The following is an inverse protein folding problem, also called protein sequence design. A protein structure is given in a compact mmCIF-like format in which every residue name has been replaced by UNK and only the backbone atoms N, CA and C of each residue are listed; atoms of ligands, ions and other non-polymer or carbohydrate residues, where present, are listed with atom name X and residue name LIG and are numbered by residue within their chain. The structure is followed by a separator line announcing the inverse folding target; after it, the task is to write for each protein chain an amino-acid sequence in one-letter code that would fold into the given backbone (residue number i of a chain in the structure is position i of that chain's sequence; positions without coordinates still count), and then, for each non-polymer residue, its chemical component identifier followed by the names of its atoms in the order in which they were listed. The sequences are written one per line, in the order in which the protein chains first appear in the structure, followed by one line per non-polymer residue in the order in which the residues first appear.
data_IF_721304471478
#
_entry.id   IF_721304471478
#
_cell.length_a   1.000
_cell.length_b   1.000
_cell.length_c   1.000
_cell.angle_alpha   90.00
_cell.angle_beta   90.00
_cell.angle_gamma   90.00
#
_symmetry.space_group_name_H-M   'P 1'
#
loop_
_entity.id
_entity.type
_entity.pdbx_description
1 polymer ?
#
# COMPACT_ATOMS: atom_id res chain seq x y z
N UNK A 1 -59.99 67.08 42.47
CA UNK A 1 -60.00 66.97 41.06
C UNK A 1 -58.29 66.53 40.99
N UNK A 2 -57.62 65.19 40.92
CA UNK A 2 -56.28 64.93 40.58
C UNK A 2 -56.34 64.28 38.83
N UNK A 3 -55.61 65.14 38.03
CA UNK A 3 -55.61 64.39 37.32
C UNK A 3 -54.32 63.50 36.86
N UNK A 4 -54.03 62.67 36.61
CA UNK A 4 -52.76 61.48 36.57
C UNK A 4 -52.68 61.85 34.96
N UNK A 5 -51.34 61.93 35.19
CA UNK A 5 -50.72 61.62 33.75
C UNK A 5 -49.54 60.23 33.85
N UNK A 6 -50.12 59.92 32.51
CA UNK A 6 -49.61 58.45 32.67
C UNK A 6 -48.19 58.94 31.62
N UNK A 7 -47.34 58.58 31.82
CA UNK A 7 -45.69 59.28 30.86
C UNK A 7 -45.83 57.18 30.22
N UNK A 8 -45.80 57.10 29.23
CA UNK A 8 -45.53 56.08 28.17
C UNK A 8 -43.59 56.33 28.07
N UNK A 9 -42.80 55.18 28.78
CA UNK A 9 -41.85 54.95 28.11
C UNK A 9 -41.78 54.22 26.66
N UNK A 10 -40.68 54.74 25.89
CA UNK A 10 -40.87 53.69 24.73
C UNK A 10 -39.41 52.29 25.09
N UNK A 11 -40.04 51.39 24.43
CA UNK A 11 -39.32 50.30 24.68
C UNK A 11 -38.06 50.11 23.55
N UNK A 12 -37.26 50.71 23.99
CA UNK A 12 -35.93 50.23 22.77
C UNK A 12 -36.10 48.76 22.65
N UNK A 13 -36.04 47.91 21.22
CA UNK A 13 -35.98 46.82 20.87
C UNK A 13 -34.57 46.57 20.39
N UNK A 14 -33.74 45.98 20.98
CA UNK A 14 -32.19 46.04 20.41
C UNK A 14 -31.89 44.45 20.09
N UNK A 15 -32.10 44.44 18.72
CA UNK A 15 -31.89 43.54 17.76
C UNK A 15 -30.16 43.15 17.81
N UNK A 16 -30.02 42.15 18.71
CA UNK A 16 -28.68 41.40 18.84
C UNK A 16 -28.54 40.82 17.52
N UNK A 17 -27.79 41.23 16.33
CA UNK A 17 -27.05 40.80 15.13
C UNK A 17 -26.18 39.35 15.57
N UNK A 18 -26.45 38.26 16.08
CA UNK A 18 -25.41 37.45 16.11
C UNK A 18 -24.46 37.01 14.15
N UNK A 19 -23.85 38.07 14.47
CA UNK A 19 -22.79 37.22 12.80
C UNK A 19 -22.38 35.52 12.83
N UNK A 20 -23.20 34.94 13.13
CA UNK A 20 -22.94 33.51 12.58
C UNK A 20 -21.26 33.59 11.95
N UNK A 21 -20.22 34.19 12.43
CA UNK A 21 -18.56 33.69 11.61
C UNK A 21 -18.65 31.92 11.34
N UNK A 22 -19.37 31.43 9.78
CA UNK A 22 -18.95 30.33 9.43
C UNK A 22 -16.99 30.35 9.11
N UNK A 23 -16.53 30.03 10.55
CA UNK A 23 -15.48 30.10 10.38
C UNK A 23 -14.98 28.37 9.36
N UNK A 24 -14.44 28.46 8.19
CA UNK A 24 -13.87 27.57 7.49
C UNK A 24 -13.42 27.24 8.06
N UNK A 25 -13.01 25.44 8.45
CA UNK A 25 -12.63 24.65 9.07
C UNK A 25 -11.25 25.00 8.08
N UNK A 26 -9.89 24.84 8.04
CA UNK A 26 -8.67 24.80 7.34
C UNK A 26 -9.05 23.83 6.32
N UNK A 27 -9.27 23.71 4.81
CA UNK A 27 -9.85 22.96 3.97
C UNK A 27 -8.06 22.01 4.43
N UNK A 28 -8.41 20.65 4.60
CA UNK A 28 -7.06 19.61 5.14
C UNK A 28 -6.38 20.26 3.86
N UNK A 29 -5.15 20.26 3.81
CA UNK A 29 -4.31 21.03 2.25
C UNK A 29 -4.58 19.82 1.49
N UNK A 30 -4.65 19.60 0.46
CA UNK A 30 -4.56 18.60 -0.16
C UNK A 30 -3.30 18.75 -1.23
N UNK A 31 -2.98 17.04 -1.60
CA UNK A 31 -1.70 16.63 -2.60
C UNK A 31 -2.00 17.62 -4.01
N UNK A 32 -1.40 18.70 -4.11
CA UNK A 32 -1.52 19.33 -5.58
C UNK A 32 -1.53 18.51 -6.80
N UNK A 33 -2.60 18.13 -7.99
CA UNK A 33 -3.28 17.60 -8.64
C UNK A 33 -1.75 16.97 -9.72
N UNK A 34 -1.91 16.15 -9.95
CA UNK A 34 -1.20 15.60 -11.38
C UNK A 34 -0.75 16.33 -12.29
N UNK A 35 0.65 16.38 -12.71
CA UNK A 35 1.14 17.76 -13.76
C UNK A 35 0.71 16.36 -15.56
N UNK A 36 0.13 16.96 -16.26
CA UNK A 36 0.05 16.72 -17.65
C UNK A 36 0.56 15.59 -17.78
N UNK A 37 1.15 14.53 -18.80
CA UNK A 37 1.72 13.59 -18.79
C UNK A 37 2.24 13.02 -18.02
N UNK A 38 2.07 12.50 -16.81
CA UNK A 38 2.61 12.02 -15.34
C UNK A 38 1.20 11.21 -15.19
N UNK A 39 1.62 10.01 -14.52
CA UNK A 39 0.76 9.18 -13.55
C UNK A 39 1.35 9.10 -12.53
N UNK A 40 0.52 8.08 -12.06
CA UNK A 40 1.04 8.22 -10.57
C UNK A 40 0.38 5.98 -9.90
N UNK A 41 1.46 5.60 -9.27
CA UNK A 41 1.44 4.32 -8.90
C UNK A 41 1.23 4.37 -6.88
N UNK A 42 -0.07 3.89 -6.22
CA UNK A 42 0.00 4.23 -5.05
C UNK A 42 0.12 2.89 -4.64
N UNK A 43 0.94 2.77 -3.12
CA UNK A 43 0.99 1.61 -2.43
C UNK A 43 0.32 2.01 -0.95
N UNK A 44 -0.06 1.21 -0.77
CA UNK A 44 -1.00 1.11 0.36
C UNK A 44 -0.03 -0.18 1.58
N UNK A 45 0.55 1.05 2.23
CA UNK A 45 0.85 -0.17 3.60
C UNK A 45 0.32 -1.05 4.05
N UNK A 46 0.79 -1.61 5.05
CA UNK A 46 0.03 -2.54 6.32
C UNK A 46 -1.22 -1.55 6.74
N UNK A 47 -2.04 -2.67 6.47
CA UNK A 47 -3.11 -1.68 7.35
C UNK A 47 -4.01 -2.79 8.63
N UNK A 48 -2.84 -2.72 9.75
CA UNK A 48 -3.37 -3.40 11.00
C UNK A 48 -3.78 -2.95 11.87
N UNK A 49 -4.60 -1.71 11.54
CA UNK A 49 -4.95 -0.66 12.94
C UNK A 49 -6.64 -0.74 12.68
N UNK A 50 -7.08 -2.10 13.21
CA UNK A 50 -7.98 -2.59 13.50
C UNK A 50 -8.76 -2.38 14.79
N UNK A 51 -9.57 -1.61 15.25
CA UNK A 51 -10.52 -0.94 16.17
C UNK A 51 -12.33 -1.99 16.47
N UNK A 52 -12.11 -2.35 17.95
CA UNK A 52 -12.73 -3.46 18.29
C UNK A 52 -14.03 -2.51 18.96
N UNK A 53 -15.07 -2.55 19.12
CA UNK A 53 -16.50 -1.92 19.41
C UNK A 53 -17.45 -2.81 20.02
N UNK A 54 -16.82 -4.17 20.89
CA UNK A 54 -18.30 -4.61 21.78
C UNK A 54 -19.58 -4.28 21.84
N UNK A 55 -20.54 -4.85 21.17
CA UNK A 55 -21.87 -4.44 21.19
C UNK A 55 -22.52 -3.61 20.63
N UNK A 56 -21.60 -3.00 19.21
CA UNK A 56 -22.02 -1.92 18.39
C UNK A 56 -22.27 -3.08 17.47
N UNK A 57 -23.38 -2.51 16.02
CA UNK A 57 -23.67 -2.83 14.77
C UNK A 57 -22.26 -3.41 14.25
N UNK A 58 -21.14 -2.07 14.69
CA UNK A 58 -19.73 -2.81 13.93
C UNK A 58 -18.85 -2.77 14.90
N UNK A 59 -18.37 -3.97 15.47
CA UNK A 59 -17.58 -4.67 16.11
C UNK A 59 -16.49 -4.17 16.06
N UNK A 60 -16.11 -4.11 14.57
CA UNK A 60 -15.03 -4.12 14.20
C UNK A 60 -14.76 -3.35 12.81
N UNK A 61 -13.89 -1.97 12.99
CA UNK A 61 -13.41 -1.00 11.83
C UNK A 61 -12.48 -0.81 11.77
N UNK A 62 -11.74 -0.14 11.18
CA UNK A 62 -10.73 0.56 10.38
C UNK A 62 -10.55 1.92 9.80
N UNK A 63 -11.01 3.14 10.28
CA UNK A 63 -11.39 4.13 9.87
C UNK A 63 -9.91 4.63 8.91
N UNK A 64 -8.44 4.40 9.35
CA UNK A 64 -7.34 4.47 8.68
C UNK A 64 -7.80 4.11 7.23
N UNK A 65 -7.94 2.91 7.28
CA UNK A 65 -8.02 1.80 5.72
C UNK A 65 -9.32 2.37 4.64
N UNK A 66 -10.28 2.65 5.86
CA UNK A 66 -11.21 3.38 5.15
C UNK A 66 -11.03 4.63 4.77
N UNK A 67 -10.50 5.62 5.23
CA UNK A 67 -10.03 7.14 4.60
C UNK A 67 -8.35 6.88 3.79
N UNK A 68 -7.79 5.92 3.67
CA UNK A 68 -6.81 5.91 2.51
C UNK A 68 -7.66 5.22 0.93
N UNK A 69 -8.65 3.93 0.93
CA UNK A 69 -9.18 3.72 -0.08
C UNK A 69 -10.21 4.57 -0.40
N UNK A 70 -11.01 5.57 0.27
CA UNK A 70 -12.04 6.82 -0.13
C UNK A 70 -10.93 7.95 -1.06
N UNK A 71 -9.94 8.25 -0.15
CA UNK A 71 -8.79 8.99 -1.05
C UNK A 71 -8.05 8.47 -1.89
N UNK A 72 -7.98 7.50 -1.91
CA UNK A 72 -7.71 7.02 -3.13
C UNK A 72 -8.29 6.98 -4.32
N UNK A 73 -9.61 6.44 -4.15
CA UNK A 73 -11.19 6.37 -5.04
C UNK A 73 -11.95 7.86 -5.55
N UNK A 74 -11.29 8.69 -4.57
CA UNK A 74 -11.76 10.04 -4.99
C UNK A 74 -10.83 11.09 -5.61
N UNK A 75 -9.44 10.21 -5.65
CA UNK A 75 -8.40 11.41 -6.24
C UNK A 75 -7.62 10.42 -7.70
N UNK A 76 -8.83 9.26 -8.45
CA UNK A 76 -8.16 8.49 -9.51
C UNK A 76 -7.80 9.40 -10.55
N UNK A 77 -8.94 10.30 -10.89
CA UNK A 77 -8.12 11.58 -11.97
C UNK A 77 -7.60 12.36 -11.71
N UNK A 78 -7.50 13.28 -10.21
CA UNK A 78 -6.54 14.28 -9.70
C UNK A 78 -5.43 14.31 -9.74
N UNK A 79 -4.85 12.78 -9.44
CA UNK A 79 -3.78 12.06 -8.65
C UNK A 79 -3.13 11.42 -10.38
N UNK A 80 -3.73 10.95 -11.08
CA UNK A 80 -4.30 10.00 -12.34
C UNK A 80 -3.08 8.83 -12.17
N UNK A 81 -4.32 8.20 -11.15
CA UNK A 81 -3.55 6.90 -10.35
C UNK A 81 -4.02 5.67 -11.27
N UNK A 82 -3.10 5.23 -11.77
CA UNK A 82 -3.23 4.03 -12.95
C UNK A 82 -3.06 2.56 -12.34
N UNK A 83 -2.49 2.44 -11.14
CA UNK A 83 -2.67 1.27 -10.53
C UNK A 83 -2.07 1.21 -9.17
N UNK A 84 -3.14 0.54 -8.32
CA UNK A 84 -2.88 0.14 -6.56
C UNK A 84 -2.27 -0.84 -6.24
N UNK A 85 -1.29 -0.58 -5.23
CA UNK A 85 -0.59 -1.84 -4.89
C UNK A 85 -0.75 -2.08 -3.53
N UNK A 86 -1.11 -3.47 -2.71
CA UNK A 86 -1.16 -3.14 -1.56
C UNK A 86 -0.36 -4.30 -0.62
N UNK A 87 0.68 -3.82 0.00
CA UNK A 87 2.24 -4.84 0.41
C UNK A 87 2.11 -6.01 1.52
N UNK A 88 0.59 -5.76 1.84
CA UNK A 88 0.28 -7.32 2.82
C UNK A 88 -0.15 -7.42 4.34
N UNK A 89 0.09 -7.60 5.04
CA UNK A 89 -0.45 -7.58 6.31
C UNK A 89 -2.16 -6.54 6.27
N UNK A 90 -2.66 -6.87 5.37
CA UNK A 90 -4.16 -6.39 4.67
C UNK A 90 -5.25 -6.29 6.36
N UNK A 91 -4.79 -7.55 7.39
CA UNK A 91 -5.81 -7.89 8.56
C UNK A 91 -5.02 -7.85 9.63
N UNK A 92 -4.61 -7.64 11.14
CA UNK A 92 -4.08 -7.45 11.77
C UNK A 92 -4.00 -9.06 12.83
N UNK A 93 -5.42 -9.26 12.91
CA UNK A 93 -5.71 -11.07 13.31
C UNK A 93 -6.56 -11.61 12.03
N UNK A 94 -6.03 -12.93 11.62
CA UNK A 94 -7.10 -13.36 10.45
C UNK A 94 -8.22 -13.81 10.52
N UNK A 95 -8.58 -13.00 11.05
CA UNK A 95 -10.58 -13.63 11.66
C UNK A 95 -11.88 -12.56 10.26
N UNK A 96 -12.48 -13.22 10.25
CA UNK A 96 -13.50 -13.21 9.24
C UNK A 96 -14.73 -11.72 9.13
N UNK A 97 -13.98 -11.36 11.10
CA UNK A 97 -14.66 -9.55 11.07
C UNK A 97 -13.51 -8.72 10.62
N UNK A 98 -11.95 -9.08 10.84
CA UNK A 98 -11.33 -7.90 10.32
C UNK A 98 -11.15 -8.40 8.86
N UNK A 99 -11.61 -9.24 8.11
CA UNK A 99 -11.36 -10.27 6.67
C UNK A 99 -12.41 -8.91 5.97
N UNK A 100 -13.46 -9.22 6.41
CA UNK A 100 -15.28 -7.97 6.05
C UNK A 100 -14.43 -6.75 6.25
N UNK A 101 -14.47 -6.34 6.91
CA UNK A 101 -14.15 -4.85 6.77
C UNK A 101 -12.72 -4.51 5.83
N UNK A 102 -11.82 -5.12 5.56
CA UNK A 102 -10.67 -5.49 4.37
C UNK A 102 -11.17 -5.46 2.93
N UNK A 103 -12.69 -6.25 3.08
CA UNK A 103 -13.08 -6.47 1.67
C UNK A 103 -14.22 -5.46 1.57
N UNK A 104 -14.69 -4.69 2.43
CA UNK A 104 -15.39 -3.03 2.24
C UNK A 104 -14.16 -1.83 2.12
N UNK A 105 -13.11 -1.60 2.45
CA UNK A 105 -12.04 -0.87 2.50
C UNK A 105 -11.64 -1.22 0.58
N UNK A 106 -11.60 -2.14 0.04
CA UNK A 106 -11.24 -2.70 -1.05
C UNK A 106 -12.24 -2.60 -2.45
N UNK A 107 -13.21 -2.59 -2.34
CA UNK A 107 -14.60 -2.82 -2.80
C UNK A 107 -14.26 -1.01 -3.42
N UNK A 108 -14.67 -0.39 -2.18
CA UNK A 108 -13.74 1.60 -3.02
C UNK A 108 -13.20 1.14 -4.27
N UNK A 109 -12.00 0.57 -4.38
CA UNK A 109 -11.15 0.42 -5.68
C UNK A 109 -11.63 -0.40 -6.62
N UNK A 110 -12.26 -1.13 -6.70
CA UNK A 110 -12.91 -2.48 -7.33
C UNK A 110 -13.59 -2.22 -8.59
N UNK A 111 -12.91 -2.59 -9.99
CA UNK A 111 -13.74 -1.92 -10.87
C UNK A 111 -13.46 -0.40 -11.37
N UNK A 112 -12.63 -0.10 -10.67
CA UNK A 112 -12.05 1.33 -10.76
C UNK A 112 -10.96 1.53 -11.19
N UNK A 113 -9.86 0.51 -10.28
CA UNK A 113 -8.62 0.97 -11.06
C UNK A 113 -7.88 -0.23 -11.02
N UNK A 114 -6.79 -0.62 -11.38
CA UNK A 114 -6.24 -1.64 -11.36
C UNK A 114 -5.40 -2.05 -10.30
N UNK A 115 -5.64 -2.89 -9.52
CA UNK A 115 -4.99 -3.10 -8.65
C UNK A 115 -4.45 -4.61 -8.00
N UNK A 116 -3.52 -4.96 -6.96
CA UNK A 116 -2.97 -6.20 -6.20
C UNK A 116 -2.76 -6.12 -5.03
N UNK A 117 -2.78 -7.33 -4.59
CA UNK A 117 -2.85 -7.19 -2.89
C UNK A 117 -1.66 -8.42 -2.95
N UNK A 118 -0.49 -8.44 -1.44
CA UNK A 118 0.62 -9.09 -1.28
C UNK A 118 -0.42 -9.91 -0.09
N UNK A 119 0.48 -11.26 0.21
CA UNK A 119 -0.26 -11.62 1.55
C UNK A 119 0.60 -11.45 1.97
N UNK A 120 0.70 -11.18 3.70
CA UNK A 120 1.41 -10.84 4.64
C UNK A 120 1.51 -11.98 5.51
N UNK A 121 2.15 -11.82 6.60
CA UNK A 121 2.29 -12.98 8.04
C UNK A 121 1.28 -12.90 8.66
N UNK A 122 0.55 -11.92 8.61
CA UNK A 122 -0.83 -12.05 9.29
C UNK A 122 -2.06 -12.03 8.89
N UNK A 123 -1.98 -12.40 7.48
CA UNK A 123 -3.15 -12.58 6.29
C UNK A 123 -3.02 -13.93 6.45
N UNK A 124 -1.90 -14.77 7.00
CA UNK A 124 -2.04 -16.56 6.86
C UNK A 124 -1.47 -16.93 7.96
N UNK A 125 -1.34 -18.46 7.85
CA UNK A 125 -0.60 -19.25 9.26
C UNK A 125 0.83 -19.07 8.86
N UNK A 126 1.11 -19.66 9.91
CA UNK A 126 2.96 -19.77 9.91
C UNK A 126 3.50 -20.49 8.56
N UNK A 127 2.66 -21.52 8.41
CA UNK A 127 2.72 -22.68 7.56
C UNK A 127 2.33 -22.05 6.34
N UNK A 128 1.88 -21.06 6.02
CA UNK A 128 1.45 -20.60 4.82
C UNK A 128 0.03 -20.27 4.20
N UNK A 129 -0.97 -21.36 4.90
CA UNK A 129 -2.62 -21.43 4.85
C UNK A 129 -2.88 -19.73 4.77
N UNK A 130 -3.28 -19.86 3.59
CA UNK A 130 -4.19 -17.92 3.16
C UNK A 130 -5.62 -18.36 3.12
N UNK A 131 -6.24 -19.17 3.91
CA UNK A 131 -7.70 -19.43 3.00
C UNK A 131 -8.95 -18.57 3.46
N UNK A 132 -8.69 -17.50 4.76
CA UNK A 132 -9.46 -16.88 4.49
C UNK A 132 -9.01 -15.44 3.66
N UNK A 133 -7.78 -15.31 3.33
CA UNK A 133 -7.52 -14.47 1.89
C UNK A 133 -8.33 -14.60 0.63
N UNK A 134 -7.89 -16.14 0.25
CA UNK A 134 -8.21 -16.38 -1.04
C UNK A 134 -10.05 -16.63 -1.20
N UNK A 135 -10.71 -16.80 0.14
CA UNK A 135 -12.13 -17.00 0.30
C UNK A 135 -12.65 -15.52 -0.28
N UNK A 136 -11.88 -14.30 0.74
CA UNK A 136 -12.16 -13.01 0.90
C UNK A 136 -12.14 -11.83 -1.02
N UNK A 137 -10.63 -12.38 -1.28
CA UNK A 137 -10.45 -12.17 -2.31
C UNK A 137 -9.80 -13.27 -3.75
N UNK A 138 -10.75 -14.39 -4.23
CA UNK A 138 -10.41 -15.42 -4.67
C UNK A 138 -10.54 -14.55 -6.39
N UNK A 139 -9.26 -15.68 -7.13
CA UNK A 139 -8.86 -15.27 -8.46
C UNK A 139 -10.44 -14.70 -8.95
N UNK A 140 -11.66 -15.37 -8.86
CA UNK A 140 -13.02 -14.66 -9.39
C UNK A 140 -13.45 -13.65 -9.77
N UNK A 141 -12.90 -12.94 -8.80
CA UNK A 141 -13.22 -11.53 -8.30
C UNK A 141 -12.34 -10.85 -9.41
N UNK A 142 -11.33 -11.55 -9.83
CA UNK A 142 -10.55 -10.48 -11.10
C UNK A 142 -10.48 -10.67 -12.38
N UNK A 143 -10.88 -12.40 -12.87
CA UNK A 143 -10.76 -12.93 -13.69
C UNK A 143 -11.32 -12.57 -14.83
N UNK A 144 -12.09 -11.70 -14.48
CA UNK A 144 -13.22 -10.90 -15.98
C UNK A 144 -12.04 -9.71 -16.09
N UNK A 145 -11.63 -8.87 -15.65
CA UNK A 145 -10.74 -7.77 -16.06
C UNK A 145 -9.86 -7.61 -17.19
N UNK A 146 -9.24 -7.03 -18.05
CA UNK A 146 -8.08 -7.40 -18.90
C UNK A 146 -7.08 -7.06 -18.64
N UNK A 147 -6.81 -6.46 -17.38
CA UNK A 147 -6.02 -6.08 -16.35
C UNK A 147 -5.65 -7.08 -15.69
N UNK A 148 -5.86 -8.34 -15.42
CA UNK A 148 -5.86 -9.44 -14.65
C UNK A 148 -5.10 -10.53 -15.48
N UNK A 149 -3.80 -10.35 -15.11
CA UNK A 149 -2.96 -11.98 -15.81
C UNK A 149 -3.05 -13.04 -15.46
N UNK A 150 -3.41 -13.35 -14.47
CA UNK A 150 -3.73 -14.79 -13.24
C UNK A 150 -2.95 -14.70 -12.10
N UNK A 151 -2.93 -16.10 -11.36
CA UNK A 151 -2.46 -16.23 -10.38
C UNK A 151 -1.58 -17.49 -10.75
N UNK A 152 -0.97 -17.90 -9.44
CA UNK A 152 -0.09 -19.38 -9.70
C UNK A 152 -1.03 -20.30 -8.89
N UNK A 153 -0.76 -21.65 -9.63
CA UNK A 153 -1.73 -22.52 -9.47
C UNK A 153 -0.87 -23.53 -8.37
N UNK A 154 -0.70 -24.16 -7.23
CA UNK A 154 -0.21 -25.74 -6.90
C UNK A 154 -0.42 -26.57 -7.80
N UNK A 155 0.76 -26.80 -7.77
CA UNK A 155 0.28 -28.06 -8.77
C UNK A 155 -0.07 -29.73 -7.84
N UNK A 156 0.36 -29.32 -6.64
CA UNK A 156 -0.23 -30.86 -5.62
C UNK A 156 -0.12 -29.50 -4.32
N UNK A 157 -0.99 -30.62 -3.08
CA UNK A 157 -0.69 -30.85 -1.75
C UNK A 157 -2.17 -29.87 -1.24
N UNK A 158 -1.87 -28.64 0.11
CA UNK A 158 -2.89 -28.34 0.44
C UNK A 158 -3.67 -26.79 -0.86
N UNK A 159 -4.80 -26.54 -1.18
CA UNK A 159 -4.75 -25.55 -2.42
C UNK A 159 -5.05 -24.05 -1.46
N UNK A 160 -5.31 -24.35 0.28
CA UNK A 160 -4.95 -23.14 1.05
C UNK A 160 -3.76 -22.44 0.84
N UNK A 161 -2.52 -23.28 0.56
CA UNK A 161 -1.60 -22.83 0.67
C UNK A 161 -1.24 -21.93 -0.63
N UNK A 162 -0.48 -20.91 -0.64
CA UNK A 162 -0.26 -20.58 -2.46
C UNK A 162 -1.19 -20.22 -3.29
N UNK A 163 -2.16 -20.92 -3.01
CA UNK A 163 -3.19 -20.99 -3.80
C UNK A 163 -3.78 -19.74 -4.62
N UNK A 164 -5.20 -20.12 -5.34
CA UNK A 164 -6.31 -19.06 -5.60
C UNK A 164 -6.59 -17.65 -5.25
N UNK A 165 -5.20 -16.80 -6.37
CA UNK A 165 -5.23 -15.33 -6.20
C UNK A 165 -3.90 -15.20 -4.66
N UNK A 166 -3.23 -15.95 -4.39
CA UNK A 166 -2.57 -15.54 -2.98
C UNK A 166 -0.79 -14.98 -3.60
N UNK A 167 -0.63 -15.56 -5.18
CA UNK A 167 0.27 -14.70 -5.81
C UNK A 167 -0.39 -14.16 -6.95
N UNK A 168 -0.18 -12.90 -7.28
CA UNK A 168 -1.21 -12.92 -8.69
C UNK A 168 -0.09 -12.17 -9.49
N UNK A 169 -1.15 -11.78 -10.87
CA UNK A 169 -0.46 -10.73 -11.94
C UNK A 169 -1.20 -9.73 -12.56
N UNK A 170 -1.16 -8.46 -12.23
CA UNK A 170 -1.54 -7.39 -13.32
C UNK A 170 -0.99 -7.09 -14.54
N UNK A 171 -1.61 -6.60 -15.14
CA UNK A 171 -0.78 -5.96 -16.70
C UNK A 171 -1.53 -4.59 -16.77
N UNK A 172 -0.87 -3.63 -16.98
CA UNK A 172 -1.47 -2.07 -17.21
C UNK A 172 -0.68 -1.49 -18.08
N UNK A 173 -0.86 -0.31 -18.33
CA UNK A 173 -0.27 0.83 -19.54
C UNK A 173 -0.90 1.99 -19.06
N UNK A 174 0.40 2.96 -19.29
CA UNK A 174 0.29 4.32 -18.89
C UNK A 174 1.42 5.53 -19.58
N UNK A 175 1.04 6.42 -20.00
CA UNK A 175 1.95 7.37 -21.21
C UNK A 175 2.77 6.33 -22.03
N UNK A 176 1.82 5.86 -22.91
CA UNK A 176 2.55 4.78 -23.78
C UNK A 176 3.61 3.39 -23.13
N UNK A 177 3.80 3.81 -21.80
CA UNK A 177 4.71 2.39 -20.97
C UNK A 177 3.92 1.54 -20.33
N UNK A 178 4.27 0.10 -21.25
CA UNK A 178 3.88 -1.53 -20.21
C UNK A 178 4.50 -1.76 -18.93
N UNK A 179 3.23 -2.01 -18.31
CA UNK A 179 3.55 -2.75 -16.93
C UNK A 179 3.36 -3.97 -16.52
N UNK A 180 4.16 -4.92 -15.68
CA UNK A 180 3.16 -5.80 -15.45
C UNK A 180 3.82 -6.29 -13.75
N UNK A 181 2.93 -5.95 -12.65
CA UNK A 181 2.69 -5.70 -11.53
C UNK A 181 2.69 -7.97 -10.94
N UNK A 182 3.49 -7.86 -10.11
CA UNK A 182 3.57 -9.44 -9.23
C UNK A 182 3.40 -9.17 -7.89
N UNK A 183 2.20 -9.36 -7.13
CA UNK A 183 1.77 -9.89 -6.06
C UNK A 183 2.56 -11.13 -5.51
N UNK A 184 3.34 -10.88 -4.79
CA UNK A 184 3.69 -12.46 -3.83
C UNK A 184 3.57 -12.71 -2.38
N UNK A 185 3.22 -13.88 -1.72
CA UNK A 185 3.24 -13.67 -0.59
C UNK A 185 4.38 -13.35 0.20
N UNK A 186 4.22 -13.67 1.59
CA UNK A 186 5.24 -13.28 2.47
C UNK A 186 6.36 -14.86 2.59
N UNK A 187 7.38 -14.45 2.05
CA UNK A 187 8.16 -15.60 2.09
C UNK A 187 7.99 -16.49 0.82
N UNK A 188 7.74 -16.15 -0.03
CA UNK A 188 7.38 -16.71 -1.41
C UNK A 188 8.32 -18.30 -1.36
N UNK A 189 7.56 -19.35 -1.31
CA UNK A 189 8.59 -21.13 -1.88
C UNK A 189 8.90 -21.25 -3.06
N UNK A 190 10.08 -21.79 -3.42
CA UNK A 190 10.35 -22.53 -4.66
C UNK A 190 9.34 -22.22 -5.60
N UNK A 191 8.47 -23.38 -5.81
CA UNK A 191 7.70 -23.05 -6.60
C UNK A 191 6.64 -22.00 -7.15
N UNK A 192 6.25 -21.03 -6.08
CA UNK A 192 6.05 -19.67 -6.46
C UNK A 192 7.04 -18.75 -7.16
N UNK A 193 8.18 -18.79 -6.48
CA UNK A 193 9.55 -17.86 -7.18
C UNK A 193 9.99 -18.88 -8.70
N UNK A 194 9.45 -20.06 -8.90
CA UNK A 194 9.83 -20.71 -10.31
C UNK A 194 8.54 -19.89 -11.38
N UNK A 195 7.65 -20.14 -10.73
CA UNK A 195 6.21 -19.55 -11.73
C UNK A 195 6.49 -17.99 -11.85
N UNK A 196 6.71 -17.09 -10.51
CA UNK A 196 7.46 -15.60 -10.64
C UNK A 196 8.83 -15.13 -11.97
N UNK A 197 9.23 -16.47 -12.29
CA UNK A 197 10.44 -16.40 -12.90
C UNK A 197 9.59 -16.41 -14.56
N UNK A 198 9.02 -17.73 -14.19
CA UNK A 198 8.08 -18.03 -15.64
C UNK A 198 7.43 -16.46 -16.15
N UNK A 199 7.09 -15.94 -15.38
CA UNK A 199 5.98 -14.60 -15.49
C UNK A 199 6.54 -13.42 -16.39
N UNK A 200 7.73 -13.01 -15.31
CA UNK A 200 8.79 -12.33 -16.06
C UNK A 200 9.45 -12.13 -16.83
N UNK A 201 10.05 -13.59 -17.42
CA UNK A 201 9.97 -13.74 -18.43
C UNK A 201 9.66 -13.77 -19.47
N UNK A 202 8.03 -14.12 -19.48
CA UNK A 202 7.32 -13.91 -20.51
C UNK A 202 6.86 -12.46 -20.77
N UNK A 203 6.80 -11.48 -19.87
CA UNK A 203 6.43 -10.27 -19.81
C UNK A 203 7.95 -9.10 -19.77
N UNK A 204 9.27 -9.77 -20.49
CA UNK A 204 10.17 -9.37 -20.72
C UNK A 204 10.11 -7.95 -21.67
N UNK A 205 9.29 -7.77 -22.00
CA UNK A 205 9.14 -6.37 -22.82
C UNK A 205 8.21 -5.27 -21.91
N UNK A 206 7.70 -6.31 -20.50
CA UNK A 206 6.99 -5.12 -19.82
C UNK A 206 7.86 -4.85 -18.76
N UNK A 207 7.83 -3.36 -17.85
CA UNK A 207 8.15 -3.18 -16.99
C UNK A 207 7.68 -3.52 -15.77
N UNK A 208 8.22 -4.41 -14.91
CA UNK A 208 8.57 -4.92 -14.12
C UNK A 208 8.46 -4.27 -12.21
N UNK A 209 7.24 -4.68 -11.46
CA UNK A 209 6.77 -4.25 -9.90
C UNK A 209 6.53 -5.63 -9.59
N UNK A 210 7.81 -5.80 -8.53
CA UNK A 210 7.01 -7.13 -7.92
C UNK A 210 6.68 -6.33 -6.13
N UNK A 211 5.64 -6.80 -5.71
CA UNK A 211 4.89 -6.61 -4.52
C UNK A 211 5.08 -7.92 -3.55
N UNK A 212 6.04 -7.96 -2.28
CA UNK A 212 6.26 -8.94 -1.67
C UNK A 212 6.04 -8.34 0.06
N UNK A 213 5.20 -9.19 0.95
CA UNK A 213 5.10 -8.40 2.30
C UNK A 213 6.58 -8.26 2.91
N UNK A 214 7.23 -9.09 2.97
CA UNK A 214 8.96 -8.86 3.53
C UNK A 214 10.32 -8.90 2.79
N UNK A 215 10.74 -8.16 2.95
CA UNK A 215 11.85 -8.04 1.87
C UNK A 215 13.22 -6.58 2.66
N UNK A 216 12.80 -5.89 3.27
CA UNK A 216 13.53 -4.72 3.26
C UNK A 216 13.62 -5.27 5.53
N UNK A 217 14.71 -4.39 6.12
CA UNK A 217 14.22 -5.02 8.01
C UNK A 217 15.55 -4.67 8.06
N UNK A 218 15.53 -5.30 9.63
CA UNK A 218 16.74 -5.88 10.06
C UNK A 218 17.51 -6.91 8.93
N UNK A 219 19.12 -6.67 8.86
CA UNK A 219 19.49 -8.14 8.27
C UNK A 219 19.13 -9.33 9.01
N UNK A 220 19.38 -9.56 10.57
CA UNK A 220 19.53 -11.04 11.12
C UNK A 220 18.12 -10.67 11.91
N UNK A 221 17.47 -11.63 12.55
CA UNK A 221 16.35 -11.87 13.32
C UNK A 221 16.58 -10.90 14.44
N UNK A 222 16.32 -9.97 15.04
CA UNK A 222 16.30 -9.37 16.50
C UNK A 222 16.22 -10.07 17.30
N UNK A 223 17.16 -10.81 18.37
CA UNK A 223 16.15 -11.46 19.51
C UNK A 223 15.27 -10.88 20.45
N UNK A 224 15.58 -9.22 20.47
CA UNK A 224 14.19 -8.50 21.54
C UNK A 224 13.94 -7.77 20.54
N UNK A 225 12.48 -7.40 21.25
CA UNK A 225 11.66 -6.18 19.99
C UNK A 225 12.75 -4.78 20.09
N UNK A 226 13.84 -4.54 21.61
CA UNK A 226 14.14 -3.31 21.60
C UNK A 226 15.60 -3.56 20.37
N UNK A 227 15.62 -5.13 20.15
CA UNK A 227 16.68 -4.52 19.06
C UNK A 227 16.55 -4.81 17.65
N UNK A 228 15.02 -4.70 17.26
CA UNK A 228 14.61 -4.11 16.09
C UNK A 228 15.13 -2.65 15.56
N UNK A 229 15.36 -1.69 16.81
CA UNK A 229 15.65 -0.36 16.50
C UNK A 229 17.24 0.00 15.87
N UNK A 230 17.92 -0.99 16.77
CA UNK A 230 19.81 -0.57 16.95
C UNK A 230 20.12 -1.56 15.72
N UNK A 231 19.11 -2.96 15.42
CA UNK A 231 19.53 -3.65 14.25
C UNK A 231 20.37 -3.21 12.99
N UNK A 232 21.23 -3.65 12.40
CA UNK A 232 22.16 -3.79 11.07
C UNK A 232 20.82 -3.66 9.62
N UNK A 233 20.51 -2.46 8.95
CA UNK A 233 19.50 -2.92 8.01
C UNK A 233 19.55 -3.55 7.05
N UNK A 234 18.37 -3.55 6.04
CA UNK A 234 18.97 -4.50 4.36
C UNK A 234 18.18 -5.05 4.16
N UNK A 235 18.36 -5.85 3.27
CA UNK A 235 17.68 -6.98 3.11
C UNK A 235 17.15 -8.13 3.66
N UNK A 236 16.91 -8.44 4.31
CA UNK A 236 16.46 -9.61 5.21
C UNK A 236 16.78 -11.10 4.98
N UNK A 237 17.63 -11.88 5.72
CA UNK A 237 18.37 -13.20 6.05
C UNK A 237 17.58 -14.02 6.56
N UNK A 238 15.88 -13.96 7.28
CA UNK A 238 15.36 -14.34 8.02
C UNK A 238 13.87 -14.64 7.56
N UNK A 239 13.46 -15.83 7.59
CA UNK A 239 12.00 -15.86 7.22
C UNK A 239 10.56 -15.65 8.32
N UNK A 240 9.64 -15.57 8.12
CA UNK A 240 8.95 -15.65 9.09
C UNK A 240 7.33 -16.69 8.57
N UNK A 241 7.38 -17.05 7.19
CA UNK A 241 6.37 -17.96 6.56
C UNK A 241 6.56 -19.50 6.13
N UNK A 242 5.53 -20.12 5.94
CA UNK A 242 6.49 -21.31 4.98
C UNK A 242 7.21 -22.12 5.89
N UNK A 243 7.72 -22.17 6.78
CA UNK A 243 8.42 -22.81 7.71
C UNK A 243 10.02 -23.13 6.57
N UNK A 244 10.46 -24.39 6.38
CA UNK A 244 11.45 -24.96 5.89
C UNK A 244 11.21 -24.79 4.31
N UNK A 245 9.82 -24.20 3.75
CA UNK A 245 9.57 -24.49 2.72
C UNK A 245 9.63 -22.60 2.01
N UNK A 246 9.54 -21.68 2.53
CA UNK A 246 9.63 -20.15 2.45
C UNK A 246 11.22 -19.93 2.19
N UNK A 247 11.63 -18.92 1.33
CA UNK A 247 12.47 -17.96 1.48
C UNK A 247 12.48 -16.81 2.07
N UNK A 248 14.12 -16.56 2.54
CA UNK A 248 14.28 -15.36 3.11
C UNK A 248 14.02 -13.84 2.12
N UNK A 249 14.04 -13.27 2.33
CA UNK A 249 13.88 -12.00 1.49
C UNK A 249 15.31 -12.18 0.70
N UNK A 250 16.55 -12.57 0.93
CA UNK A 250 18.03 -12.21 0.49
C UNK A 250 17.53 -13.89 -0.58
N UNK A 251 17.07 -15.13 -0.25
CA UNK A 251 16.83 -16.06 -0.69
C UNK A 251 16.33 -15.47 -2.26
N UNK A 252 14.90 -14.62 -2.29
CA UNK A 252 13.77 -14.18 -3.04
C UNK A 252 14.84 -13.77 -3.93
N UNK A 253 15.57 -12.81 -3.26
CA UNK A 253 16.18 -12.55 -4.44
C UNK A 253 17.29 -13.32 -5.34
N UNK A 254 18.47 -13.38 -4.90
CA UNK A 254 18.94 -14.38 -5.40
C UNK A 254 18.40 -16.06 -6.49
N UNK A 255 16.98 -16.25 -5.79
CA UNK A 255 16.44 -17.00 -6.58
C UNK A 255 15.90 -16.83 -7.79
N UNK A 256 15.11 -15.10 -8.02
CA UNK A 256 14.66 -14.82 -8.74
C UNK A 256 14.67 -13.34 -8.68
N UNK A 257 14.47 -12.08 -8.63
CA UNK A 257 14.84 -10.78 -8.55
C UNK A 257 15.71 -10.47 -9.11
N UNK A 258 16.99 -10.50 -8.98
CA UNK A 258 18.15 -10.07 -9.85
C UNK A 258 18.47 -10.87 -10.95
N UNK A 259 17.77 -11.66 -11.71
CA UNK A 259 18.02 -12.60 -12.73
C UNK A 259 17.25 -11.61 -14.28
N UNK A 260 16.02 -10.85 -13.54
CA UNK A 260 15.47 -9.95 -14.43
C UNK A 260 15.55 -8.97 -14.92
N UNK A 261 15.90 -8.29 -16.11
CA UNK A 261 16.64 -7.26 -16.37
C UNK A 261 15.08 -6.19 -16.55
N UNK A 262 14.21 -6.11 -16.92
CA UNK A 262 12.70 -5.80 -16.66
C UNK A 262 12.25 -5.34 -15.54
N UNK A 263 12.47 -5.76 -14.12
CA UNK A 263 12.37 -5.45 -13.04
C UNK A 263 13.22 -4.22 -12.74
N UNK A 264 12.36 -3.18 -11.99
CA UNK A 264 12.81 -2.17 -11.83
C UNK A 264 13.05 -1.86 -10.10
N UNK A 265 11.34 -1.99 -9.67
CA UNK A 265 10.90 -1.90 -8.22
C UNK A 265 10.43 -2.73 -7.48
N UNK A 266 10.73 -2.82 -6.05
CA UNK A 266 10.28 -4.24 -5.16
C UNK A 266 9.40 -3.13 -4.07
N UNK A 267 8.34 -3.24 -3.56
CA UNK A 267 7.39 -2.64 -2.63
C UNK A 267 7.45 -3.71 -1.66
N UNK A 268 7.43 -3.50 0.00
CA UNK A 268 7.46 -4.36 0.65
C UNK A 268 6.73 -3.36 2.04
N UNK A 269 6.01 -4.25 3.39
CA UNK A 269 6.04 -3.86 4.32
C UNK A 269 6.76 -4.54 5.29
N UNK A 270 6.00 -4.94 6.47
CA UNK A 270 6.16 -6.17 7.48
C UNK A 270 7.53 -5.45 8.82
N UNK A 271 7.57 -4.35 8.38
CA UNK A 271 8.44 -3.73 9.54
C UNK A 271 8.26 -2.58 10.21
N UNK A 272 7.16 -2.68 10.70
CA UNK A 272 6.24 -1.44 11.69
C UNK A 272 8.01 -0.39 12.44
N UNK A 273 8.69 -1.15 13.00
CA UNK A 273 10.02 -0.51 13.57
C UNK A 273 11.06 -0.27 13.16
N UNK A 274 11.19 -0.02 11.45
CA UNK A 274 11.90 0.54 10.32
C UNK A 274 10.89 1.46 9.64
N UNK A 275 9.54 1.61 9.55
CA UNK A 275 8.28 1.92 9.18
C UNK A 275 9.10 2.36 7.55
N UNK A 276 9.91 2.87 6.95
CA UNK A 276 10.50 3.43 5.52
C UNK A 276 12.33 2.96 5.66
N UNK A 277 12.63 2.00 4.84
CA UNK A 277 13.77 2.23 4.34
C UNK A 277 13.63 2.08 2.48
N UNK A 278 14.93 2.34 2.04
CA UNK A 278 15.27 2.39 0.57
C UNK A 278 16.50 1.82 0.13
N UNK A 279 16.42 0.31 -0.62
CA UNK A 279 17.81 0.32 -0.65
C UNK A 279 17.48 0.20 -2.83
N UNK A 280 19.10 0.29 -2.73
CA UNK A 280 19.55 0.41 -4.44
C UNK A 280 20.34 -1.07 -4.45
N UNK A 281 19.36 -1.56 -5.76
CA UNK A 281 20.21 -2.97 -6.24
C UNK A 281 20.44 -2.99 -7.43
N UNK A 282 21.61 -3.96 -7.74
CA UNK A 282 21.79 -4.03 -8.86
C UNK A 282 21.73 -5.69 -9.22
N UNK A 283 20.59 -5.86 -10.33
CA UNK A 283 20.84 -7.10 -11.02
C UNK A 283 21.63 -7.55 -11.70
N UNK A 284 21.30 -9.32 -12.42
CA UNK A 284 22.48 -9.45 -12.95
C UNK A 284 22.85 -8.87 -14.74
N UNK A 285 21.66 -8.16 -14.78
CA UNK A 285 21.90 -7.52 -16.12
C UNK A 285 22.07 -5.79 -15.78
N UNK A 286 23.27 -5.39 -15.23
CA UNK A 286 23.25 -4.08 -14.39
C UNK A 286 21.87 -2.62 -14.10
N UNK A 287 20.90 -3.74 -14.55
CA UNK A 287 19.33 -2.78 -14.51
C UNK A 287 19.60 -2.72 -12.94
N UNK A 288 19.03 -1.01 -12.37
CA UNK A 288 18.86 -0.68 -11.29
C UNK A 288 17.63 -1.10 -10.73
N UNK A 289 17.07 -2.06 -9.53
CA UNK A 289 15.65 -2.18 -8.75
C UNK A 289 15.68 -1.12 -7.57
N UNK A 290 15.46 -0.71 -7.40
CA UNK A 290 14.50 0.12 -6.38
C UNK A 290 13.76 -0.37 -5.48
N UNK A 291 14.36 -0.86 -4.18
CA UNK A 291 13.30 -1.42 -3.41
C UNK A 291 13.09 -0.46 -2.32
N UNK A 292 11.51 -0.81 -1.83
CA UNK A 292 10.96 0.08 -0.87
C UNK A 292 10.03 -0.37 0.04
N UNK A 293 10.53 -0.40 1.30
CA UNK A 293 10.18 -0.45 2.71
C UNK A 293 8.66 1.03 2.64
N UNK A 294 7.27 0.64 2.70
CA UNK A 294 6.62 1.12 3.54
C UNK A 294 5.46 0.97 4.31
N UNK A 295 5.84 0.69 5.52
CA UNK A 295 5.18 0.19 6.86
C UNK A 295 4.76 1.16 8.00
N UNK A 296 3.88 2.53 7.44
CA UNK A 296 3.93 3.57 8.23
C UNK A 296 2.97 3.57 9.46
N UNK A 297 2.19 2.67 9.16
CA UNK A 297 0.87 3.02 10.59
C UNK A 297 -0.13 3.52 10.11
N UNK A 298 0.26 4.81 10.26
CA UNK A 298 -1.01 5.67 10.81
C UNK A 298 -0.87 6.67 9.35
N UNK A 299 0.14 7.22 9.17
CA UNK A 299 1.15 8.03 8.50
C UNK A 299 1.22 8.17 7.27
N UNK A 300 0.13 7.04 6.18
CA UNK A 300 -0.33 7.58 4.94
C UNK A 300 0.50 6.35 3.74
N UNK A 301 0.00 6.80 2.56
CA UNK A 301 0.34 6.43 1.94
C UNK A 301 1.21 6.75 0.99
N UNK A 302 2.15 5.82 -0.25
CA UNK A 302 3.10 6.15 -0.70
C UNK A 302 2.24 6.33 -1.97
N UNK A 303 2.40 7.43 -2.57
CA UNK A 303 2.24 7.73 -3.76
C UNK A 303 3.45 8.47 -4.58
N UNK A 304 3.42 7.24 -6.27
CA UNK A 304 4.88 7.62 -6.54
C UNK A 304 4.32 7.98 -7.85
N UNK A 305 4.80 9.25 -8.59
CA UNK A 305 4.78 9.78 -9.48
C UNK A 305 5.38 9.63 -10.49
N UNK A 306 5.26 8.98 -11.51
CA UNK A 306 5.80 8.83 -12.67
C UNK A 306 6.06 10.18 -13.51
N UNK A 307 7.21 10.46 -14.23
CA UNK A 307 7.39 11.71 -14.50
C UNK A 307 8.33 11.29 -16.22
N UNK A 308 7.71 10.81 -16.73
CA UNK A 308 8.25 10.41 -18.11
C UNK A 308 8.88 11.63 -18.75
N UNK A 309 8.65 12.80 -18.93
CA UNK A 309 9.34 13.74 -19.73
C UNK A 309 10.87 13.85 -19.02
N UNK A 310 11.14 13.46 -17.45
CA UNK A 310 12.13 13.29 -16.53
C UNK A 310 12.78 12.19 -16.39
N UNK A 311 12.68 11.06 -17.08
CA UNK A 311 13.19 10.04 -16.54
C UNK A 311 13.08 10.16 -14.99
N UNK A 312 12.32 10.38 -14.68
CA UNK A 312 12.39 10.21 -12.54
C UNK A 312 10.68 9.76 -12.02
N UNK A 313 10.82 9.16 -10.87
CA UNK A 313 9.86 9.18 -10.18
C UNK A 313 9.57 9.60 -8.84
N UNK A 314 8.84 10.83 -8.73
CA UNK A 314 8.74 11.33 -7.59
C UNK A 314 8.12 10.17 -6.88
N UNK A 315 8.62 10.22 -5.39
CA UNK A 315 8.16 9.24 -4.24
C UNK A 315 7.79 10.31 -3.57
N UNK A 316 6.54 10.27 -2.45
CA UNK A 316 5.70 10.85 -1.59
C UNK A 316 5.16 10.28 -0.49
N UNK A 317 5.38 10.60 0.72
CA UNK A 317 4.43 10.10 1.35
C UNK A 317 3.43 10.96 1.60
N UNK A 318 2.05 10.54 1.39
CA UNK A 318 0.88 11.69 2.16
C UNK A 318 -0.33 10.77 2.84
N UNK A 319 -0.14 11.62 3.86
CA UNK A 319 -1.36 11.08 4.90
C UNK A 319 -3.04 11.84 4.75
N UNK A 320 -3.67 10.92 4.32
CA UNK A 320 -5.20 11.27 3.84
C UNK A 320 -5.96 11.79 5.35
N UNK A 321 -6.04 11.13 6.01
CA UNK A 321 -6.35 11.59 7.41
C UNK A 321 -6.17 12.91 8.11
N UNK A 322 -4.44 13.27 7.90
CA UNK A 322 -4.02 14.55 8.71
C UNK A 322 -4.07 15.63 7.27
N UNK A 323 -4.45 15.11 5.56
CA UNK A 323 -4.34 15.92 5.11
C UNK A 323 -3.12 16.68 4.65
N UNK A 324 -1.66 16.15 4.68
CA UNK A 324 -0.48 16.41 4.88
C UNK A 324 0.39 15.45 4.50
N UNK A 325 1.78 15.82 4.13
CA UNK A 325 2.96 14.99 4.14
C UNK A 325 3.50 14.75 5.08
N UNK A 326 3.49 13.28 5.12
CA UNK A 326 4.56 12.42 6.13
C UNK A 326 6.09 13.34 5.82
N UNK A 327 6.80 14.49 6.67
CA UNK A 327 7.80 14.84 7.20
C UNK A 327 8.36 13.98 8.05
N UNK A 328 8.75 13.42 8.76
CA UNK A 328 8.96 12.49 10.07
C UNK A 328 7.99 11.69 10.43
N UNK A 329 8.58 10.53 11.17
CA UNK A 329 7.65 9.51 11.60
C UNK A 329 8.22 9.39 13.62
N UNK A 330 8.02 8.98 14.30
CA UNK A 330 8.76 8.66 15.65
C UNK A 330 9.67 7.93 15.44
N UNK A 331 10.06 7.48 14.71
CA UNK A 331 11.16 6.28 14.26
C UNK A 331 12.28 6.84 13.25
N UNK A 332 11.84 7.72 12.49
CA UNK A 332 12.46 7.61 11.06
C UNK A 332 11.83 9.17 11.06
N UNK A 333 13.26 10.15 11.41
CA UNK A 333 13.34 11.59 11.35
C UNK A 333 13.41 12.34 10.23
N UNK A 334 14.31 11.78 9.34
CA UNK A 334 14.80 12.22 7.88
C UNK A 334 13.78 12.40 6.92
N UNK A 335 13.74 13.49 6.35
CA UNK A 335 12.51 13.53 5.70
C UNK A 335 12.48 13.03 4.16
N UNK A 336 14.06 13.17 3.63
CA UNK A 336 14.33 12.14 2.57
C UNK A 336 14.27 10.27 2.47
N UNK A 337 13.61 9.79 3.61
CA UNK A 337 12.95 8.75 3.89
C UNK A 337 11.60 8.52 3.18
N UNK A 338 11.08 9.82 3.28
CA UNK A 338 9.57 10.08 2.79
C UNK A 338 9.26 10.48 1.96
N UNK A 339 10.24 11.20 0.97
CA UNK A 339 10.06 12.11 -0.22
C UNK A 339 11.29 12.32 -0.84
N UNK A 340 10.91 11.10 -2.10
CA UNK A 340 12.25 11.77 -2.42
C UNK A 340 12.36 11.40 -4.08
N UNK A 341 13.19 11.29 -4.92
CA UNK A 341 13.19 11.17 -6.42
C UNK A 341 14.04 9.71 -6.53
N UNK A 342 13.63 9.45 -7.38
CA UNK A 342 14.46 7.53 -8.02
C UNK A 342 14.73 8.23 -9.59
N UNK A 343 15.70 8.10 -9.93
CA UNK A 343 16.11 7.93 -11.43
C UNK A 343 15.36 6.58 -11.94
N UNK A 344 14.54 6.60 -12.99
CA UNK A 344 13.90 5.50 -14.00
C UNK A 344 14.23 6.40 -15.82
N UNK A 345 14.89 5.40 -16.30
CA UNK A 345 14.83 5.72 -17.80
C UNK A 345 13.17 5.14 -18.28
N UNK A 346 12.26 6.24 -18.71
CA UNK A 346 10.74 5.87 -19.65
C UNK A 346 10.89 6.38 -21.06
N UNK A 347 12.00 6.32 -21.32
CA UNK A 347 12.00 6.20 -22.90
C UNK A 347 11.01 5.30 -23.34
N UNK A 348 10.03 5.48 -24.38
CA UNK A 348 9.05 4.82 -24.86
C UNK A 348 10.24 3.85 -26.36
N UNK A 349 10.69 2.29 -26.12
CA UNK A 349 11.37 2.09 -27.09
C UNK A 349 10.82 1.71 -28.10
#
# INVERSE_FOLDING_TARGET
MAVLHLVFAPWVRVIVLWLLILGNAPQAAELPPAPTGTFSIVVIPDTQHYQEHPGSQHPVTNPTFAAWTDWIATNLKRQHIVFVSQVGDIVDKNNRQQWAVARRCMDKLHGRVPYGISVGNHDMSRTGDSSLFQEVFPKSRFETFAWYGGCFTPRSGNPAISGNNANSVQLFEASGLKFVALHLECNAPDDVLAWANSVLQKHADRRAIVTTHMDLGPLEKPKTPRDYFTAPKGRMRWKKCHGKRGNTPQQMWDKCFRKHKNLFMICCGDQSRTQAMRLRSVGDHDNIVHELLSDYRLNGLRVMRFVPAKNRIEVRTWDPVGGKLCEATDLVKDRDQHQFTLPYEMSVR
#
